data_IF_188223578315
#
_entry.id   IF_188223578315
#
_cell.length_a   1.000
_cell.length_b   1.000
_cell.length_c   1.000
_cell.angle_alpha   90.00
_cell.angle_beta   90.00
_cell.angle_gamma   90.00
#
_symmetry.space_group_name_H-M   'P 1'
#
loop_
_entity.id
_entity.type
_entity.pdbx_description
1 polymer ?
#
# COMPACT_ATOMS: atom_id res chain seq x y z
N UNK A 1 11.41 -1.57 7.22
CA UNK A 1 9.52 -1.17 7.22
C UNK A 1 9.42 -2.08 6.60
N UNK A 2 8.45 -3.60 6.57
CA UNK A 2 7.76 -4.10 5.70
C UNK A 2 6.19 -3.80 5.44
N UNK A 3 6.05 -3.73 4.03
CA UNK A 3 4.57 -3.87 3.68
C UNK A 3 3.84 -5.11 3.23
N UNK A 4 2.43 -5.23 3.29
CA UNK A 4 2.32 -6.01 2.90
C UNK A 4 0.52 -6.18 2.38
N UNK A 5 -0.27 -6.96 1.09
CA UNK A 5 -0.94 -6.33 0.45
C UNK A 5 -2.02 -7.18 1.54
N UNK A 6 -3.11 -7.22 2.03
CA UNK A 6 -4.25 -7.90 2.26
C UNK A 6 -6.12 -7.03 1.72
N UNK A 7 -6.54 -8.40 1.72
CA UNK A 7 -8.27 -8.34 0.99
C UNK A 7 -9.04 -7.98 2.42
N UNK A 8 -10.10 -6.86 2.10
CA UNK A 8 -11.20 -7.09 2.74
C UNK A 8 -12.76 -6.88 1.44
N UNK A 9 -13.39 -7.67 2.33
CA UNK A 9 -15.10 -8.05 1.18
C UNK A 9 -15.60 -6.09 1.23
N UNK A 10 -15.02 -5.34 2.17
CA UNK A 10 -16.01 -3.90 2.22
C UNK A 10 -14.82 -3.19 1.57
N UNK A 11 -13.76 -3.54 1.24
CA UNK A 11 -12.46 -2.15 1.12
C UNK A 11 -11.62 -2.82 -0.20
N UNK A 12 -12.16 -4.13 -0.75
CA UNK A 12 -11.08 -4.83 -1.83
C UNK A 12 -9.49 -4.59 -1.16
N UNK A 13 -8.79 -4.85 -2.09
CA UNK A 13 -7.42 -5.11 -1.74
C UNK A 13 -6.83 -3.91 -1.30
N UNK A 14 -5.70 -3.91 -0.26
CA UNK A 14 -5.14 -2.71 0.80
C UNK A 14 -3.64 -2.95 0.99
N UNK A 15 -3.06 -1.78 1.05
CA UNK A 15 -1.61 -2.10 1.67
C UNK A 15 -1.37 -1.55 3.10
N UNK A 16 -0.72 -2.39 4.08
CA UNK A 16 -0.79 -1.95 5.19
C UNK A 16 0.79 -2.57 5.61
N UNK A 17 1.45 -2.15 6.65
CA UNK A 17 2.61 -2.40 7.49
C UNK A 17 2.31 -2.92 8.28
N UNK A 18 4.22 -3.82 8.66
CA UNK A 18 3.98 -4.77 9.39
C UNK A 18 3.21 -4.52 11.07
N UNK A 19 3.54 -3.08 11.10
CA UNK A 19 2.52 -2.58 12.52
C UNK A 19 1.38 -2.69 12.05
N UNK A 20 0.58 -3.14 10.88
CA UNK A 20 -0.74 -2.97 11.16
C UNK A 20 -1.40 -1.83 10.44
N UNK A 21 -0.78 -0.62 10.33
CA UNK A 21 -1.18 0.84 10.11
C UNK A 21 -1.72 0.57 8.22
N UNK A 22 -2.38 1.20 7.90
CA UNK A 22 -2.91 1.61 6.47
C UNK A 22 -1.76 2.30 5.66
N UNK A 23 -1.42 2.17 4.74
CA UNK A 23 -0.45 2.49 3.89
C UNK A 23 -0.44 3.76 3.21
N UNK A 24 0.00 4.81 2.72
CA UNK A 24 -0.33 6.00 2.48
C UNK A 24 0.79 6.25 1.15
N UNK A 25 0.05 6.47 -0.14
CA UNK A 25 1.28 6.54 -1.23
C UNK A 25 0.75 8.19 -1.76
N UNK A 26 1.62 8.85 -2.18
CA UNK A 26 1.20 10.22 -3.21
C UNK A 26 0.03 9.56 -4.36
N UNK A 27 -0.74 10.26 -4.21
CA UNK A 27 -1.91 10.84 -5.91
C UNK A 27 -0.97 11.49 -6.63
N UNK A 28 -0.56 10.96 -8.00
CA UNK A 28 0.28 11.35 -8.98
C UNK A 28 -0.43 12.62 -9.73
N UNK A 29 -1.72 13.04 -9.30
CA UNK A 29 -2.45 14.20 -9.74
C UNK A 29 -2.71 15.18 -8.91
N UNK A 30 -2.63 14.91 -7.37
CA UNK A 30 -3.04 16.17 -6.27
C UNK A 30 -2.23 16.13 -5.59
N UNK A 31 -0.56 15.00 -5.81
CA UNK A 31 0.35 15.25 -4.69
C UNK A 31 -0.12 15.07 -3.26
N UNK A 32 -1.21 14.73 -3.08
CA UNK A 32 -2.10 14.76 -1.52
C UNK A 32 -1.76 12.85 -1.12
N UNK A 33 -1.50 12.67 0.16
CA UNK A 33 -1.61 11.61 0.64
C UNK A 33 -2.58 10.62 0.74
N UNK A 34 -3.03 9.62 -0.52
CA UNK A 34 -4.11 8.33 -0.37
C UNK A 34 -3.88 7.18 -0.17
N UNK A 35 -4.81 6.94 0.83
CA UNK A 35 -4.90 5.63 1.54
C UNK A 35 -4.63 4.34 0.24
N UNK A 36 -3.41 3.42 0.35
CA UNK A 36 -3.51 2.62 -0.69
C UNK A 36 -4.45 1.38 -0.97
N UNK A 37 -5.41 1.87 -1.63
CA UNK A 37 -6.66 0.92 -2.05
C UNK A 37 -6.60 0.45 -3.47
N UNK A 38 -6.86 -0.27 -3.75
CA UNK A 38 -6.42 -1.50 -5.77
C UNK A 38 -7.72 -2.19 -5.52
N UNK A 39 -8.30 -2.61 -6.48
CA UNK A 39 -9.50 -3.35 -7.06
C UNK A 39 -8.31 -4.94 -7.24
N UNK A 40 -7.43 -4.60 -7.70
CA UNK A 40 -6.86 -6.00 -7.95
C UNK A 40 -5.52 -6.31 -7.23
N UNK A 41 -5.52 -7.79 -7.01
CA UNK A 41 -4.37 -8.13 -6.06
C UNK A 41 -3.09 -7.78 -6.35
N UNK A 42 -2.76 -7.99 -8.15
CA UNK A 42 -1.51 -7.78 -8.52
C UNK A 42 -0.83 -6.27 -8.13
N UNK A 43 -2.09 -5.32 -7.89
CA UNK A 43 -1.38 -4.11 -8.12
C UNK A 43 -1.10 -3.69 -6.37
N UNK A 44 -2.04 -4.00 -5.42
CA UNK A 44 -1.45 -4.03 -4.27
C UNK A 44 -0.30 -4.90 -3.86
N UNK A 45 -0.19 -5.87 -4.09
CA UNK A 45 1.29 -6.73 -3.73
C UNK A 45 2.26 -5.75 -4.72
N UNK A 46 2.27 -5.23 -5.85
CA UNK A 46 3.48 -4.26 -6.30
C UNK A 46 3.53 -2.93 -5.34
N UNK A 47 2.30 -2.74 -4.93
CA UNK A 47 2.72 -1.36 -4.34
C UNK A 47 3.27 -1.66 -3.10
N UNK A 48 3.16 -2.44 -2.16
CA UNK A 48 3.43 -3.20 -0.95
C UNK A 48 4.94 -3.96 -1.40
N UNK A 49 5.17 -4.67 -2.46
CA UNK A 49 7.02 -4.72 -3.18
C UNK A 49 7.82 -3.40 -2.51
N UNK A 50 7.64 -2.49 -3.49
CA UNK A 50 7.70 -1.38 -3.54
C UNK A 50 8.03 -0.24 -2.41
N UNK A 51 6.85 -0.52 -1.68
CA UNK A 51 6.90 0.42 -0.16
C UNK A 51 8.08 -0.25 0.80
N UNK A 52 8.35 -1.40 0.45
CA UNK A 52 9.29 -2.27 1.27
C UNK A 52 10.14 -2.25 1.03
N UNK A 53 10.60 -1.82 -0.82
CA UNK A 53 12.18 -1.69 -1.14
C UNK A 53 12.26 -0.66 -0.49
N UNK A 54 11.34 1.02 -0.89
CA UNK A 54 11.22 2.18 -0.64
C UNK A 54 11.95 2.26 1.17
N UNK A 55 11.51 1.67 2.32
CA UNK A 55 11.33 1.66 3.44
C UNK A 55 12.39 0.62 4.06
N UNK A 56 13.38 0.26 3.01
CA UNK A 56 15.03 -0.73 3.52
C UNK A 56 15.89 0.54 2.80
N UNK A 57 15.69 1.65 2.12
CA UNK A 57 16.84 2.41 1.61
C UNK A 57 16.69 3.49 2.13
N UNK A 58 16.04 4.01 3.68
CA UNK A 58 16.36 4.87 4.67
C UNK A 58 16.30 4.40 5.80
#
# INVERSE_FOLDING_TARGET
MRYEARHSEARGWYVVSDEGHLAHVPDPDSQELRAALFEREADARRCAQELTRLGTLS
#
